data_IF_571987242818
#
_entry.id   IF_571987242818
#
_cell.length_a   1.000
_cell.length_b   1.000
_cell.length_c   1.000
_cell.angle_alpha   90.00
_cell.angle_beta   90.00
_cell.angle_gamma   90.00
#
_symmetry.space_group_name_H-M   'P 1'
#
loop_
_entity.id
_entity.type
_entity.pdbx_description
1 polymer ?
#
# COMPACT_ATOMS: atom_id res chain seq x y z
N UNK A 1 7.15 4.68 0.98
CA UNK A 1 7.02 3.34 0.97
C UNK A 1 5.28 3.59 0.40
N UNK A 2 4.21 4.07 0.52
CA UNK A 2 3.16 4.46 0.52
C UNK A 2 3.03 4.40 -1.57
N UNK A 3 3.77 5.51 -1.75
CA UNK A 3 4.28 5.83 -3.35
C UNK A 3 4.42 4.70 -4.29
N UNK A 4 5.12 4.17 -3.51
CA UNK A 4 5.84 2.95 -4.48
C UNK A 4 4.56 1.73 -4.87
N UNK A 5 4.10 1.37 -3.52
CA UNK A 5 3.02 0.83 -3.59
C UNK A 5 1.56 1.21 -4.68
N UNK A 6 1.38 2.79 -4.68
CA UNK A 6 0.64 3.68 -4.99
C UNK A 6 0.73 2.87 -6.60
N UNK A 7 1.89 3.83 -6.71
CA UNK A 7 2.82 3.46 -8.55
C UNK A 7 2.30 1.78 -8.93
N UNK A 8 3.21 0.90 -8.30
CA UNK A 8 2.58 -0.43 -8.53
C UNK A 8 1.10 -0.68 -9.00
N UNK A 9 0.22 -0.74 -7.98
CA UNK A 9 -1.38 -0.91 -8.34
C UNK A 9 -1.31 -0.47 -9.51
N UNK A 10 -1.04 1.20 -10.26
CA UNK A 10 -1.41 1.72 -10.73
C UNK A 10 -1.21 1.47 -12.52
N UNK A 11 0.22 0.93 -12.20
CA UNK A 11 0.67 -0.21 -13.43
C UNK A 11 0.34 -1.22 -14.53
N UNK A 12 -0.29 -2.18 -12.61
CA UNK A 12 -0.68 -2.96 -13.21
C UNK A 12 -1.69 -3.01 -13.82
N UNK A 13 -2.92 -1.50 -13.52
CA UNK A 13 -4.25 -1.14 -13.88
C UNK A 13 -3.55 -0.94 -15.04
N UNK A 14 -3.15 -0.29 -15.71
CA UNK A 14 -3.09 0.27 -16.97
C UNK A 14 -2.41 -0.86 -17.64
N UNK A 15 -1.18 -1.28 -17.47
CA UNK A 15 -0.73 -2.87 -18.49
C UNK A 15 -0.99 -4.17 -18.54
N UNK A 16 -2.07 -4.43 -17.61
CA UNK A 16 -1.80 -5.87 -17.26
C UNK A 16 -4.07 -5.56 -17.82
N UNK A 17 -3.82 -5.70 -18.62
CA UNK A 17 -5.59 -5.91 -19.17
C UNK A 17 -5.98 -7.27 -18.97
N UNK A 18 -5.34 -8.27 -19.72
CA UNK A 18 -6.15 -9.82 -19.26
C UNK A 18 -5.04 -10.23 -18.05
N UNK A 19 -6.00 -11.39 -17.45
CA UNK A 19 -5.86 -12.11 -15.96
C UNK A 19 -5.52 -11.47 -15.18
N UNK A 20 -5.79 -10.37 -15.04
CA UNK A 20 -5.91 -9.76 -13.43
C UNK A 20 -7.17 -10.23 -12.52
N UNK A 21 -5.90 -10.88 -11.32
CA UNK A 21 -7.20 -11.10 -10.01
C UNK A 21 -8.13 -10.02 -10.07
N UNK A 22 -9.35 -10.34 -9.97
CA UNK A 22 -10.22 -9.09 -9.78
C UNK A 22 -10.25 -8.55 -8.40
N UNK A 23 -9.39 -9.10 -7.43
CA UNK A 23 -9.25 -8.71 -5.90
C UNK A 23 -7.59 -8.31 -5.63
N UNK A 24 -6.99 -7.33 -4.97
CA UNK A 24 -5.52 -7.20 -4.36
C UNK A 24 -5.74 -6.45 -3.22
N UNK A 25 -4.58 -6.60 -2.35
CA UNK A 25 -4.74 -6.29 -1.16
C UNK A 25 -3.83 -5.10 -0.81
N UNK A 26 -3.86 -4.17 -0.61
CA UNK A 26 -3.73 -2.60 -0.55
C UNK A 26 -3.13 -2.28 1.05
N UNK A 27 -2.11 -1.54 1.42
CA UNK A 27 -2.27 -0.33 2.73
C UNK A 27 -2.84 0.77 2.26
N UNK A 28 -3.71 1.31 3.35
CA UNK A 28 -4.27 2.59 2.92
C UNK A 28 -4.09 2.96 3.97
N UNK A 29 -3.62 4.79 4.01
CA UNK A 29 -3.24 5.45 5.33
C UNK A 29 -4.04 6.66 5.24
N UNK A 30 -4.79 6.74 6.11
CA UNK A 30 -5.65 7.83 5.88
C UNK A 30 -4.78 8.84 6.86
N UNK A 31 -4.28 10.37 6.50
CA UNK A 31 -3.85 11.35 6.83
C UNK A 31 -4.96 12.58 7.35
N UNK A 32 -4.43 13.45 7.98
CA UNK A 32 -4.94 14.27 8.44
C UNK A 32 -5.09 15.41 7.37
N UNK A 33 -6.12 15.67 6.44
CA UNK A 33 -5.93 17.02 5.85
C UNK A 33 -4.71 18.38 6.09
N UNK A 34 -5.25 18.76 7.10
CA UNK A 34 -4.96 20.14 7.62
C UNK A 34 -3.34 19.89 7.99
N UNK A 35 -2.93 18.96 8.70
CA UNK A 35 -1.97 18.65 9.38
C UNK A 35 -0.64 17.44 8.73
N UNK A 36 -1.13 16.78 7.76
CA UNK A 36 -0.30 15.94 7.69
C UNK A 36 0.06 14.63 8.06
N UNK A 37 -0.66 14.69 9.28
CA UNK A 37 -0.50 13.59 10.26
C UNK A 37 -1.18 12.46 10.14
N UNK A 38 -0.24 11.08 10.08
CA UNK A 38 -1.42 9.78 10.18
C UNK A 38 -2.47 9.59 11.10
N UNK A 39 -3.35 9.15 10.81
CA UNK A 39 -4.25 9.50 11.68
C UNK A 39 -4.34 7.55 11.53
N UNK A 40 -4.17 6.92 10.76
CA UNK A 40 -4.64 5.34 10.60
C UNK A 40 -3.71 4.71 9.76
N UNK A 41 -3.33 3.70 9.72
CA UNK A 41 -2.99 2.92 8.33
C UNK A 41 -3.91 1.18 8.58
N UNK A 42 -4.42 1.28 7.66
CA UNK A 42 -5.13 -0.54 7.74
C UNK A 42 -5.07 -1.39 6.25
N UNK A 43 -4.93 -2.61 6.58
CA UNK A 43 -5.13 -3.40 5.04
C UNK A 43 -6.54 -2.96 4.79
N UNK A 44 -6.29 -3.26 3.10
CA UNK A 44 -7.99 -3.29 2.50
C UNK A 44 -7.42 -4.14 1.11
N UNK A 45 -8.81 -5.04 1.34
CA UNK A 45 -8.78 -5.99 0.07
C UNK A 45 -9.80 -4.94 -1.32
N UNK A 46 -9.03 -4.38 -2.09
CA UNK A 46 -9.62 -3.82 -3.44
C UNK A 46 -10.17 -4.76 -4.33
N UNK A 47 -11.34 -4.46 -4.64
CA UNK A 47 -11.78 -5.74 -5.90
C UNK A 47 -12.01 -4.63 -6.81
N UNK A 48 -11.49 -4.56 -8.14
CA UNK A 48 -11.81 -4.20 -9.47
C UNK A 48 -13.06 -4.21 -10.37
N UNK A 49 -13.82 -3.17 -10.63
CA UNK A 49 -14.51 -3.69 -11.99
C UNK A 49 -14.18 -2.84 -12.76
N UNK A 50 -13.95 -3.75 -13.92
CA UNK A 50 -13.40 -2.61 -15.23
C UNK A 50 -14.32 -2.85 -16.40
N UNK A 51 -14.83 -1.87 -16.85
CA UNK A 51 -15.07 -1.72 -18.36
C UNK A 51 -14.40 -1.56 -19.46
N UNK A 52 -14.33 -2.35 -20.15
CA UNK A 52 -13.60 -2.42 -21.42
C UNK A 52 -14.71 -1.49 -22.73
N UNK A 53 -14.31 -1.03 -23.68
CA UNK A 53 -15.00 -1.06 -25.24
C UNK A 53 -14.89 -2.64 -26.35
N UNK A 54 -15.38 -2.08 -27.35
CA UNK A 54 -15.97 -3.12 -28.18
C UNK A 54 -14.48 -3.49 -29.12
N UNK A 55 -13.13 -2.91 -28.71
CA UNK A 55 -11.51 -3.18 -28.69
C UNK A 55 -11.06 -3.39 -27.86
N UNK A 56 -11.61 -3.94 -26.58
CA UNK A 56 -10.90 -4.20 -25.46
C UNK A 56 -10.29 -3.28 -24.56
N UNK A 57 -10.38 -2.19 -24.97
CA UNK A 57 -9.64 -0.82 -24.34
C UNK A 57 -10.16 -0.89 -23.11
N UNK A 58 -9.41 0.12 -22.13
CA UNK A 58 -9.70 0.33 -20.62
C UNK A 58 -10.98 1.66 -20.79
N UNK A 59 -12.14 1.55 -20.83
CA UNK A 59 -13.33 2.74 -20.57
C UNK A 59 -13.36 3.45 -19.05
N UNK A 60 -13.14 2.70 -18.50
CA UNK A 60 -13.53 2.82 -17.03
C UNK A 60 -12.84 1.65 -16.12
N UNK A 61 -12.51 2.17 -14.59
CA UNK A 61 -12.07 1.14 -13.69
C UNK A 61 -13.12 1.74 -12.41
N UNK A 62 -13.27 0.88 -11.44
CA UNK A 62 -14.43 1.07 -9.95
C UNK A 62 -13.56 0.35 -9.01
N UNK A 63 -13.59 0.40 -8.23
CA UNK A 63 -12.51 0.36 -6.84
C UNK A 63 -13.68 0.16 -5.57
N UNK A 64 -13.84 -1.13 -5.03
CA UNK A 64 -14.45 -1.53 -3.63
C UNK A 64 -13.72 -1.96 -2.86
N UNK A 65 -13.80 -1.13 -1.83
CA UNK A 65 -12.30 -1.60 -0.67
C UNK A 65 -13.33 -1.97 0.69
N UNK A 66 -12.56 -2.98 0.81
CA UNK A 66 -13.54 -3.85 2.11
C UNK A 66 -11.51 -4.02 3.17
N UNK A 67 -12.07 -3.26 4.16
CA UNK A 67 -11.35 -3.41 5.41
C UNK A 67 -11.05 -5.41 5.56
N UNK A 68 -9.60 -5.67 5.47
CA UNK A 68 -9.40 -6.64 5.37
C UNK A 68 -8.08 -6.87 6.82
N UNK A 69 -8.30 -7.60 7.28
CA UNK A 69 -7.51 -8.51 8.35
C UNK A 69 -6.03 -8.60 8.15
N UNK A 70 -5.34 -8.47 9.23
CA UNK A 70 -3.88 -8.81 8.82
C UNK A 70 -3.60 -10.13 8.55
N UNK A 71 -4.35 -10.86 8.85
CA UNK A 71 -4.24 -12.13 9.01
C UNK A 71 -4.61 -12.84 7.71
N UNK A 72 -6.05 -12.10 7.27
CA UNK A 72 -6.12 -12.66 5.85
C UNK A 72 -4.83 -11.99 4.76
N UNK A 73 -4.60 -10.85 4.95
CA UNK A 73 -3.43 -10.28 4.09
C UNK A 73 -1.72 -11.35 4.37
N UNK A 74 -1.66 -12.12 5.58
CA UNK A 74 -0.80 -12.90 5.46
C UNK A 74 -0.71 -13.78 5.26
N UNK A 75 -2.25 -14.17 4.83
CA UNK A 75 -2.43 -15.47 4.15
C UNK A 75 -2.22 -15.61 2.71
N UNK A 76 -2.54 -14.32 1.91
CA UNK A 76 -2.50 -13.84 0.61
C UNK A 76 -1.51 -13.32 0.25
N UNK A 77 -0.79 -13.11 1.36
CA UNK A 77 0.93 -12.72 0.77
C UNK A 77 1.91 -14.18 0.69
N UNK A 78 1.54 -15.46 1.35
CA UNK A 78 1.84 -16.76 1.56
C UNK A 78 1.64 -17.55 0.12
N UNK A 79 0.49 -17.22 -0.16
CA UNK A 79 -0.38 -18.31 -1.00
C UNK A 79 -0.34 -17.71 -2.40
N UNK A 80 -0.25 -16.04 -2.53
CA UNK A 80 -0.79 -15.36 -3.78
C UNK A 80 0.18 -13.74 -3.68
N UNK A 81 1.44 -13.83 -3.44
CA UNK A 81 2.33 -12.51 -3.57
C UNK A 81 1.96 -11.55 -4.45
N UNK A 82 1.50 -11.97 -5.62
CA UNK A 82 1.62 -10.43 -6.39
C UNK A 82 0.06 -9.52 -6.16
N UNK A 83 -0.90 -10.42 -5.56
CA UNK A 83 -2.16 -9.61 -4.80
C UNK A 83 -1.78 -8.54 -4.41
N UNK A 84 -0.69 -8.89 -3.05
CA UNK A 84 -0.91 -8.08 -2.23
C UNK A 84 0.64 -6.65 -2.51
N UNK A 85 1.53 -7.20 -3.24
CA UNK A 85 2.40 -6.40 -3.70
C UNK A 85 3.48 -6.65 -5.22
N UNK A 86 2.34 -6.34 -5.88
CA UNK A 86 2.98 -6.59 -7.58
C UNK A 86 4.31 -5.54 -7.87
N UNK A 87 5.10 -6.24 -8.97
CA UNK A 87 6.35 -5.73 -8.89
C UNK A 87 7.51 -5.74 -7.47
N UNK A 88 7.03 -5.45 -6.61
CA UNK A 88 7.55 -5.69 -5.34
C UNK A 88 7.81 -7.16 -4.50
N UNK A 89 7.43 -7.95 -4.89
CA UNK A 89 7.62 -9.08 -4.51
C UNK A 89 8.76 -9.70 -5.66
N UNK A 90 8.98 -9.41 -6.55
CA UNK A 90 10.11 -9.74 -7.35
C UNK A 90 11.29 -9.16 -7.12
N UNK A 91 11.19 -8.15 -6.70
CA UNK A 91 12.14 -6.95 -5.39
C UNK A 91 13.05 -8.22 -4.16
N UNK A 92 11.60 -8.84 -3.57
CA UNK A 92 11.99 -9.74 -2.77
C UNK A 92 11.63 -9.26 -1.43
N UNK A 93 10.42 -8.48 -1.50
CA UNK A 93 9.55 -7.67 -0.53
C UNK A 93 8.30 -8.56 -0.30
N UNK A 94 8.91 -9.17 1.35
CA UNK A 94 7.65 -10.17 1.77
C UNK A 94 6.92 -9.60 2.84
N UNK A 95 7.19 -8.48 3.31
CA UNK A 95 6.93 -7.73 4.58
C UNK A 95 5.39 -8.40 4.96
N UNK A 96 5.17 -8.67 6.26
CA UNK A 96 3.71 -8.85 6.57
C UNK A 96 2.93 -7.27 6.75
N UNK A 97 1.93 -8.23 6.81
CA UNK A 97 0.76 -6.82 7.63
C UNK A 97 0.93 -5.89 8.48
N UNK A 98 1.48 -6.50 9.92
CA UNK A 98 1.80 -5.52 11.02
C UNK A 98 3.49 -5.01 10.32
N UNK A 99 3.76 -5.61 9.58
CA UNK A 99 5.37 -4.39 9.49
C UNK A 99 4.61 -3.65 8.70
N UNK A 100 3.83 -3.65 7.24
CA UNK A 100 3.46 -3.04 6.45
C UNK A 100 2.65 -1.92 7.67
N UNK A 101 1.75 -1.93 8.57
CA UNK A 101 1.31 -0.46 9.30
C UNK A 101 1.93 -0.30 10.16
N UNK A 102 3.13 -0.99 10.61
CA UNK A 102 4.17 -0.10 11.66
C UNK A 102 5.13 0.84 10.53
N UNK A 103 4.79 0.52 9.34
CA UNK A 103 6.10 1.14 8.66
C UNK A 103 5.54 2.53 7.75
N UNK A 104 3.60 2.20 8.30
CA UNK A 104 2.99 3.80 7.78
C UNK A 104 3.65 5.02 8.35
N UNK A 105 4.18 4.89 10.02
CA UNK A 105 5.14 6.13 10.32
C UNK A 105 6.05 6.20 10.21
N UNK A 106 6.74 5.52 9.55
CA UNK A 106 8.39 5.54 9.13
C UNK A 106 8.87 6.43 7.74
N UNK A 107 9.37 7.86 8.42
CA UNK A 107 9.98 8.51 7.56
C UNK A 107 10.87 7.18 6.21
N UNK A 108 10.20 6.63 5.03
CA UNK A 108 11.16 5.80 4.53
C UNK A 108 12.83 6.31 3.68
N UNK A 109 13.12 7.81 4.18
CA UNK A 109 14.63 7.93 4.39
C UNK A 109 15.63 8.39 5.29
N UNK A 110 14.68 8.00 6.13
CA UNK A 110 15.81 7.70 7.22
C UNK A 110 15.48 7.07 8.40
N UNK A 111 16.16 5.88 8.81
CA UNK A 111 15.84 4.75 10.26
C UNK A 111 15.49 4.99 11.37
N UNK A 112 14.76 6.40 11.13
CA UNK A 112 14.62 7.30 12.93
C UNK A 112 13.34 7.46 12.04
N UNK A 113 12.40 7.46 13.08
CA UNK A 113 10.73 7.74 13.19
C UNK A 113 11.01 9.38 13.04
N UNK A 114 9.60 10.26 12.31
CA UNK A 114 9.77 11.52 12.82
C UNK A 114 9.31 11.69 14.19
N UNK A 115 8.65 10.81 15.15
CA UNK A 115 8.25 11.26 16.02
C UNK A 115 9.71 11.14 17.33
N UNK A 116 10.67 10.54 16.84
CA UNK A 116 12.11 10.06 17.77
C UNK A 116 12.54 11.02 17.39
N UNK A 117 12.47 12.29 15.72
CA UNK A 117 13.15 13.36 16.18
C UNK A 117 12.57 14.47 16.77
N UNK A 118 11.46 14.48 17.23
CA UNK A 118 10.78 15.69 17.34
C UNK A 118 9.76 15.39 19.06
N UNK A 119 10.09 14.25 19.34
CA UNK A 119 9.92 14.09 20.99
C UNK A 119 11.17 13.53 22.01
N UNK A 120 12.31 12.63 21.15
CA UNK A 120 13.10 12.44 22.17
C UNK A 120 14.13 13.76 22.17
N UNK A 121 14.54 13.63 23.62
CA UNK A 121 16.16 14.57 23.70
C UNK A 121 17.06 14.61 22.43
N UNK A 122 17.38 13.34 22.25
CA UNK A 122 18.57 13.09 21.48
C UNK A 122 18.11 13.62 19.89
N UNK A 123 17.01 13.02 19.84
CA UNK A 123 16.34 13.49 18.37
C UNK A 123 16.40 14.86 17.83
N UNK A 124 15.73 15.77 18.98
CA UNK A 124 15.79 17.39 19.35
C UNK A 124 16.80 17.96 18.84
N UNK A 125 17.85 17.30 19.51
CA UNK A 125 19.66 17.81 19.55
C UNK A 125 19.68 18.02 18.53
N UNK A 126 20.19 16.66 17.38
CA UNK A 126 20.39 16.19 15.95
C UNK A 126 19.76 17.39 15.50
N UNK A 127 19.03 18.23 15.55
CA UNK A 127 18.01 18.84 14.40
C UNK A 127 18.44 20.51 14.67
N UNK A 128 19.69 20.76 15.75
CA UNK A 128 19.99 22.38 15.65
C UNK A 128 21.58 22.06 15.34
#
# INVERSE_FOLDING_TARGET
>A
NSEIEFLGALFVELFRTNDLPPNRYQRLVRSCPKTGKILESMIVKATASRRLDERGMLLKTCHFLHHATPSEYDMAMREWPELCRPFLTETGDRRTATQLLSDANRDCLFDECFETWTKTAEGVTRLR
#
